data_IF_112753070357
#
_entry.id   IF_112753070357
#
_cell.length_a   1.000
_cell.length_b   1.000
_cell.length_c   1.000
_cell.angle_alpha   90.00
_cell.angle_beta   90.00
_cell.angle_gamma   90.00
#
_symmetry.space_group_name_H-M   'P 1'
#
loop_
_entity.id
_entity.type
_entity.pdbx_description
1 polymer ?
#
# COMPACT_ATOMS: atom_id res chain seq x y z
N UNK A 1 -3.58 20.76 10.06
CA UNK A 1 -3.48 20.55 8.38
C UNK A 1 -4.23 19.05 8.32
N UNK A 2 -5.21 19.24 7.66
CA UNK A 2 -6.18 17.90 7.23
C UNK A 2 -4.92 16.44 6.82
N UNK A 3 -5.45 15.66 7.40
CA UNK A 3 -5.13 14.53 6.94
C UNK A 3 -5.75 13.33 6.05
N UNK A 4 -5.10 12.40 5.46
CA UNK A 4 -5.79 11.02 5.24
C UNK A 4 -5.17 9.83 5.33
N UNK A 5 -6.00 9.09 5.97
CA UNK A 5 -4.93 7.98 6.15
C UNK A 5 -5.54 6.72 4.95
N UNK A 6 -4.33 5.97 4.32
CA UNK A 6 -5.09 4.88 3.12
C UNK A 6 -4.15 3.53 3.72
N UNK A 7 -4.92 2.85 3.52
CA UNK A 7 -4.58 1.35 3.83
C UNK A 7 -4.02 0.56 2.93
N UNK A 8 -2.94 0.35 2.54
CA UNK A 8 -1.77 -0.43 1.66
C UNK A 8 -3.13 -0.95 0.53
N UNK A 9 -3.38 -2.37 1.53
CA UNK A 9 -4.42 -3.46 1.45
C UNK A 9 -5.91 -3.23 0.18
N UNK A 10 -6.09 -1.29 0.46
CA UNK A 10 -7.03 -1.24 0.11
C UNK A 10 -6.68 -0.38 -0.99
N UNK A 11 -5.81 0.01 -1.04
CA UNK A 11 -5.13 1.09 -2.09
C UNK A 11 -4.19 -0.09 -3.46
N UNK A 12 -3.66 -1.18 -3.30
CA UNK A 12 -3.49 -1.90 -3.77
C UNK A 12 -4.27 -3.26 -4.56
N UNK A 13 -5.48 -3.02 -4.21
CA UNK A 13 -6.88 -3.86 -4.77
C UNK A 13 -7.57 -2.97 -5.47
N UNK A 14 -7.87 -1.50 -5.91
CA UNK A 14 -8.26 -0.39 -6.36
C UNK A 14 -7.85 0.33 -6.49
N UNK A 15 -6.33 0.76 -7.13
CA UNK A 15 -4.98 1.71 -7.13
C UNK A 15 -5.75 2.77 -7.61
N UNK A 16 -6.40 2.88 -8.91
CA UNK A 16 -7.28 4.02 -9.57
C UNK A 16 -7.89 4.97 -8.49
N UNK A 17 -9.32 4.17 -8.26
CA UNK A 17 -10.19 4.73 -6.99
C UNK A 17 -9.27 5.26 -5.85
N UNK A 18 -8.43 4.73 -5.08
CA UNK A 18 -7.54 5.17 -4.07
C UNK A 18 -6.72 6.17 -4.65
N UNK A 19 -6.62 6.54 -5.64
CA UNK A 19 -5.77 7.98 -6.01
C UNK A 19 -6.67 8.84 -6.75
N UNK A 20 -7.67 8.80 -7.31
CA UNK A 20 -9.02 9.60 -7.28
C UNK A 20 -9.25 10.13 -5.90
N UNK A 21 -9.64 9.32 -4.95
CA UNK A 21 -9.98 9.73 -3.53
C UNK A 21 -9.27 10.39 -3.09
N UNK A 22 -8.19 10.64 -3.18
CA UNK A 22 -6.54 11.32 -3.04
C UNK A 22 -6.62 12.03 -3.16
N UNK A 23 -6.35 12.39 -5.02
CA UNK A 23 -6.66 13.54 -5.72
C UNK A 23 -7.70 14.66 -4.87
N UNK A 24 -9.08 14.22 -5.27
CA UNK A 24 -10.20 14.87 -4.13
C UNK A 24 -9.45 15.40 -3.00
N UNK A 25 -9.69 14.74 -1.90
CA UNK A 25 -8.88 14.81 -0.70
C UNK A 25 -8.18 16.22 -0.54
N UNK A 26 -6.77 16.05 -2.04
CA UNK A 26 -5.81 16.75 -1.80
C UNK A 26 -6.23 18.81 -2.96
N UNK A 27 -7.71 18.39 -2.92
CA UNK A 27 -8.01 19.71 -4.06
C UNK A 27 -7.59 19.79 -5.47
N UNK A 28 -7.29 18.85 -5.56
CA UNK A 28 -6.42 18.19 -7.47
C UNK A 28 -7.66 17.69 -8.25
N UNK A 29 -7.76 17.98 -9.44
CA UNK A 29 -8.49 17.70 -10.46
C UNK A 29 -7.62 16.48 -11.52
N UNK A 30 -8.05 15.30 -11.36
CA UNK A 30 -7.24 14.20 -12.20
C UNK A 30 -8.83 13.96 -12.64
N UNK A 31 -8.36 13.45 -14.29
CA UNK A 31 -8.82 13.04 -15.28
C UNK A 31 -8.22 11.34 -14.71
N UNK A 32 -8.83 10.65 -15.46
CA UNK A 32 -8.57 8.91 -16.07
C UNK A 32 -7.33 9.07 -16.61
N UNK A 33 -7.12 10.03 -17.75
CA UNK A 33 -5.90 10.16 -18.71
C UNK A 33 -4.12 10.33 -17.38
N UNK A 34 -4.67 11.20 -16.70
CA UNK A 34 -3.69 11.17 -15.60
C UNK A 34 -3.27 10.06 -14.89
N UNK A 35 -4.23 9.21 -14.47
CA UNK A 35 -3.95 7.65 -14.20
C UNK A 35 -3.25 6.69 -15.51
N UNK A 36 -3.29 6.98 -16.66
CA UNK A 36 -3.27 5.75 -17.53
C UNK A 36 -1.28 5.25 -17.22
N UNK A 37 -0.44 5.98 -15.99
CA UNK A 37 0.47 4.84 -15.78
C UNK A 37 -0.06 3.85 -14.95
N UNK A 38 -1.24 3.77 -14.64
CA UNK A 38 -1.54 2.31 -13.77
C UNK A 38 -2.87 1.39 -14.86
N UNK A 39 -2.07 0.46 -15.28
CA UNK A 39 -1.79 -0.60 -16.34
C UNK A 39 -2.60 -1.98 -15.69
N UNK A 40 -3.73 -2.37 -15.44
CA UNK A 40 -4.70 -3.19 -14.47
C UNK A 40 -3.63 -2.86 -12.95
N UNK A 41 -3.33 -4.23 -12.58
CA UNK A 41 -3.18 -4.16 -11.50
C UNK A 41 -1.09 -4.15 -11.35
N UNK A 42 -0.81 -3.02 -12.11
CA UNK A 42 0.69 -2.34 -12.66
C UNK A 42 0.79 -1.07 -12.71
N UNK A 43 1.75 -0.88 -12.27
CA UNK A 43 2.27 0.94 -12.14
C UNK A 43 3.38 0.99 -13.48
N UNK A 44 3.21 1.55 -14.18
CA UNK A 44 4.53 1.69 -15.03
C UNK A 44 4.92 3.01 -14.69
N UNK A 45 6.38 3.31 -14.55
CA UNK A 45 6.86 4.29 -13.67
C UNK A 45 7.86 4.83 -14.92
N UNK A 46 7.74 6.28 -15.20
CA UNK A 46 9.14 6.85 -15.63
C UNK A 46 9.94 7.25 -14.88
N UNK A 47 11.37 7.25 -15.32
CA UNK A 47 12.69 8.12 -14.60
C UNK A 47 12.16 8.71 -13.76
N UNK A 48 12.26 8.57 -12.40
CA UNK A 48 12.53 9.57 -11.32
C UNK A 48 13.70 10.77 -11.31
N UNK A 49 13.90 11.96 -11.22
CA UNK A 49 15.13 12.44 -10.76
C UNK A 49 15.61 12.69 -9.23
N UNK A 50 15.54 11.35 -8.59
CA UNK A 50 15.93 11.10 -7.18
C UNK A 50 16.75 11.03 -7.27
N UNK A 51 18.03 11.06 -6.40
CA UNK A 51 19.96 10.84 -6.32
C UNK A 51 19.78 9.92 -4.95
N UNK A 52 18.69 9.81 -4.61
CA UNK A 52 19.55 8.69 -2.94
C UNK A 52 18.10 8.47 -2.45
N UNK A 53 18.07 6.92 -2.21
CA UNK A 53 17.21 6.09 -1.20
C UNK A 53 17.04 4.96 -1.58
N UNK A 54 16.42 4.49 -1.18
CA UNK A 54 15.48 2.40 -1.67
C UNK A 54 16.16 2.17 -2.69
N UNK A 55 16.58 1.55 -3.16
CA UNK A 55 16.65 1.27 -4.69
C UNK A 55 15.28 1.01 -5.52
N UNK A 56 14.46 0.72 -4.69
CA UNK A 56 12.95 0.43 -6.09
C UNK A 56 12.87 2.27 -5.95
N UNK A 57 13.64 3.53 -5.64
CA UNK A 57 12.79 4.38 -6.11
C UNK A 57 13.69 4.69 -7.63
N UNK A 58 14.32 4.27 -7.69
CA UNK A 58 15.37 4.71 -9.23
C UNK A 58 14.22 3.27 -10.20
N UNK A 59 13.47 2.45 -9.79
CA UNK A 59 13.01 1.21 -10.47
C UNK A 59 12.00 2.95 -12.10
N UNK A 60 12.37 1.96 -12.57
CA UNK A 60 11.86 2.32 -14.37
C UNK A 60 11.25 1.15 -14.83
N UNK A 61 9.80 1.38 -15.06
CA UNK A 61 8.56 0.55 -16.00
C UNK A 61 7.84 -0.07 -15.31
N UNK A 62 7.30 -0.93 -15.05
CA UNK A 62 6.50 -1.98 -15.11
C UNK A 62 6.67 -2.62 -13.18
N UNK A 63 5.88 -1.83 -12.72
CA UNK A 63 6.02 -2.58 -10.84
C UNK A 63 4.46 -2.95 -11.14
N UNK A 64 4.31 -3.87 -10.49
CA UNK A 64 3.23 -5.13 -10.27
C UNK A 64 2.47 -4.46 -8.59
N UNK A 65 1.88 -4.13 -8.55
CA UNK A 65 1.21 -3.67 -7.61
C UNK A 65 0.39 -5.23 -6.82
N UNK A 66 0.80 -5.86 -6.14
CA UNK A 66 0.19 -7.03 -5.85
C UNK A 66 0.67 -6.76 -4.10
N UNK A 67 -0.21 -7.31 -3.80
CA UNK A 67 -0.43 -7.47 -2.14
C UNK A 67 0.64 -8.19 -1.21
N UNK A 68 1.68 -8.07 -0.75
CA UNK A 68 2.53 -8.93 0.19
C UNK A 68 1.72 -9.05 1.85
N UNK A 69 1.32 -10.34 1.81
CA UNK A 69 0.60 -11.07 2.68
C UNK A 69 1.54 -12.59 2.91
N UNK A 70 2.94 -12.41 2.58
CA UNK A 70 4.07 -13.66 2.51
C UNK A 70 3.88 -13.97 4.24
N UNK A 71 4.36 -12.77 5.23
CA UNK A 71 4.19 -12.90 6.33
C UNK A 71 3.20 -14.21 7.07
N UNK A 72 2.20 -14.31 6.79
CA UNK A 72 0.93 -14.67 6.64
C UNK A 72 0.92 -16.16 7.30
N UNK A 73 1.82 -16.37 6.10
CA UNK A 73 2.04 -18.18 5.99
C UNK A 73 3.24 -18.38 6.42
N UNK A 74 4.40 -17.42 6.01
CA UNK A 74 5.77 -17.84 6.15
C UNK A 74 6.41 -17.91 8.17
N UNK A 75 5.96 -16.81 8.85
CA UNK A 75 5.84 -16.28 10.45
C UNK A 75 5.19 -17.94 10.96
N UNK A 76 6.97 -18.64 11.60
CA UNK A 76 6.44 -19.43 12.41
C UNK A 76 4.98 -18.75 13.77
N UNK A 77 4.53 -20.12 14.12
CA UNK A 77 3.56 -19.72 14.67
C UNK A 77 3.75 -19.09 16.37
N UNK A 78 4.89 -19.63 16.91
CA UNK A 78 4.97 -18.70 18.22
C UNK A 78 5.74 -17.15 18.04
N UNK A 79 6.20 -17.28 16.88
CA UNK A 79 6.86 -15.61 16.57
C UNK A 79 5.04 -14.50 16.72
N UNK A 80 4.56 -15.23 15.46
CA UNK A 80 3.16 -14.81 14.84
C UNK A 80 2.27 -14.49 16.34
N UNK A 81 2.34 -15.20 17.14
CA UNK A 81 1.60 -14.65 18.51
C UNK A 81 2.18 -14.24 19.37
N UNK A 82 3.59 -13.99 19.37
CA UNK A 82 4.48 -12.59 20.60
C UNK A 82 4.32 -11.41 19.62
N UNK A 83 3.83 -11.61 18.08
CA UNK A 83 4.25 -10.13 17.83
C UNK A 83 2.57 -9.64 17.52
N UNK A 84 1.70 -10.70 17.41
CA UNK A 84 0.12 -10.14 17.81
C UNK A 84 -0.11 -10.12 18.52
N UNK A 85 0.62 -10.39 19.94
CA UNK A 85 0.66 -9.60 21.10
C UNK A 85 0.65 -8.64 21.88
N UNK A 86 2.03 -8.42 21.31
CA UNK A 86 2.51 -6.73 21.35
C UNK A 86 2.31 -6.01 20.17
N UNK A 87 1.89 -5.97 19.36
CA UNK A 87 1.13 -5.23 18.11
C UNK A 87 -0.34 -5.10 18.52
N UNK A 88 -0.98 -5.64 19.92
CA UNK A 88 -2.37 -5.52 20.10
C UNK A 88 -2.96 -4.61 20.48
N UNK A 89 -2.75 -3.61 20.85
CA UNK A 89 -3.44 -2.21 21.19
C UNK A 89 -3.22 -1.52 19.67
N UNK A 90 -2.24 -1.38 18.87
CA UNK A 90 -2.57 -1.18 17.56
C UNK A 90 -3.47 -1.89 16.96
N UNK A 91 -3.24 -3.07 16.54
CA UNK A 91 -4.21 -3.93 15.55
C UNK A 91 -5.32 -3.63 16.32
N UNK A 92 -5.94 -3.38 17.32
CA UNK A 92 -7.03 -2.88 17.64
C UNK A 92 -7.39 -1.74 17.21
N UNK A 93 -6.73 -0.72 17.42
CA UNK A 93 -6.64 0.71 16.78
C UNK A 93 -6.84 0.95 15.35
N UNK A 94 -6.06 0.10 14.66
CA UNK A 94 -6.41 0.17 13.40
C UNK A 94 -7.19 -0.60 12.86
N UNK A 95 -7.61 -1.41 13.22
CA UNK A 95 -9.33 -2.32 13.01
C UNK A 95 -8.84 -3.47 12.40
N UNK A 96 -7.21 -4.09 12.60
CA UNK A 96 -6.56 -5.40 12.17
C UNK A 96 -7.26 -6.31 13.33
N UNK A 97 -7.24 -7.48 12.82
CA UNK A 97 -7.70 -9.12 13.87
C UNK A 97 -6.29 -9.25 15.07
N UNK A 98 -6.88 -9.44 16.32
CA UNK A 98 -5.23 -9.52 17.15
C UNK A 98 -4.99 -11.04 16.74
N UNK A 99 -6.22 -11.98 16.41
CA UNK A 99 -5.66 -13.42 15.80
C UNK A 99 -5.77 -13.45 13.89
N UNK A 100 -4.67 -13.84 13.23
CA UNK A 100 -4.77 -14.05 11.87
C UNK A 100 -5.69 -15.35 11.90
N UNK A 101 -6.69 -15.38 10.98
CA UNK A 101 -7.24 -16.38 10.95
C UNK A 101 -6.13 -17.29 9.94
N UNK A 102 -6.14 -18.87 10.01
CA UNK A 102 -5.10 -19.65 8.84
C UNK A 102 -6.00 -19.28 7.84
#
# INVERSE_FOLDING_TARGET
MPVRRIRYEQFVAQPRRALTELAEFAGLDVSDADLDFLDGDDAVLKPGHSAAGNPMRFTVGRVPLRRDDVWRSALPPAQRRLVGTVCAPLLRAYGYPLRSSR
#
